data_IF_764822387718
#
_entry.id   IF_764822387718
#
_cell.length_a   1.000
_cell.length_b   1.000
_cell.length_c   1.000
_cell.angle_alpha   90.00
_cell.angle_beta   90.00
_cell.angle_gamma   90.00
#
_symmetry.space_group_name_H-M   'P 1'
#
loop_
_entity.id
_entity.type
_entity.pdbx_description
1 polymer ?
#
# COMPACT_ATOMS: atom_id res chain seq x y z
N UNK A 1 -5.44 12.03 -0.33
CA UNK A 1 -5.97 11.88 1.31
C UNK A 1 -6.29 10.63 1.76
N UNK A 2 -7.37 9.92 1.20
CA UNK A 2 -7.83 8.40 1.85
C UNK A 2 -7.00 7.39 2.36
N UNK A 3 -5.28 7.53 1.13
CA UNK A 3 -4.34 6.95 1.61
C UNK A 3 -3.99 6.89 3.35
N UNK A 4 -3.66 8.33 3.41
CA UNK A 4 -2.95 9.18 4.08
C UNK A 4 -4.01 8.13 5.95
N UNK A 5 -5.13 8.23 5.86
CA UNK A 5 -6.02 7.78 6.74
C UNK A 5 -5.79 6.53 6.71
N UNK A 6 -6.12 5.98 5.66
CA UNK A 6 -5.95 4.30 5.79
C UNK A 6 -4.21 3.72 6.49
N UNK A 7 -3.29 4.62 6.03
CA UNK A 7 -1.83 4.66 6.73
C UNK A 7 -1.81 4.82 8.35
N UNK A 8 -2.46 5.39 8.60
CA UNK A 8 -2.72 5.78 9.91
C UNK A 8 -3.77 5.10 11.10
N UNK A 9 -4.90 4.94 10.27
CA UNK A 9 -5.54 3.77 10.81
C UNK A 9 -4.68 2.00 10.89
N UNK A 10 -4.21 1.96 9.78
CA UNK A 10 -3.78 0.51 10.02
C UNK A 10 -2.54 0.55 10.79
N UNK A 11 -1.60 1.71 10.72
CA UNK A 11 -0.41 1.52 11.49
C UNK A 11 -0.90 1.59 13.21
N UNK A 12 -2.13 2.01 13.63
CA UNK A 12 -2.17 1.90 15.11
C UNK A 12 -3.10 0.44 15.50
N UNK A 13 -3.68 0.20 14.17
CA UNK A 13 -4.37 -1.40 14.53
C UNK A 13 -3.37 -2.27 14.54
N UNK A 14 -2.26 -2.86 14.19
CA UNK A 14 -1.25 -3.62 14.78
C UNK A 14 -0.40 -3.11 16.03
N UNK A 15 0.30 -1.94 16.23
CA UNK A 15 0.39 -1.77 17.26
C UNK A 15 0.16 -1.52 18.96
N UNK A 16 -1.22 -0.95 18.43
CA UNK A 16 -2.09 -1.26 19.76
C UNK A 16 -2.37 -2.55 20.37
N UNK A 17 -2.35 -3.62 19.69
CA UNK A 17 -2.35 -4.57 20.17
C UNK A 17 -1.47 -5.19 20.43
N UNK A 18 0.09 -4.70 20.33
CA UNK A 18 1.05 -5.09 21.10
C UNK A 18 0.97 -4.39 22.64
N UNK A 19 0.40 -3.11 22.57
CA UNK A 19 0.50 -2.38 23.86
C UNK A 19 -0.12 -2.82 24.54
N UNK A 20 -1.80 -3.55 24.42
CA UNK A 20 -2.94 -3.98 24.91
C UNK A 20 -2.48 -5.72 25.47
N UNK A 21 -1.44 -6.12 25.12
CA UNK A 21 -0.80 -7.18 25.58
C UNK A 21 -1.77 -8.33 24.66
N UNK A 22 -3.21 -7.94 24.10
CA UNK A 22 -4.38 -9.08 23.16
C UNK A 22 -3.46 -9.76 22.22
N UNK A 23 -1.88 -9.61 21.71
CA UNK A 23 -1.32 -10.59 20.72
C UNK A 23 -0.93 -11.55 21.81
N UNK A 24 -0.71 -11.47 23.53
CA UNK A 24 -0.25 -12.62 23.93
C UNK A 24 -1.52 -13.70 24.37
N UNK A 25 -2.72 -12.81 24.02
CA UNK A 25 -3.84 -13.94 24.31
C UNK A 25 -3.85 -14.73 23.46
N UNK A 26 -4.06 -14.26 22.17
CA UNK A 26 -4.13 -15.15 20.79
C UNK A 26 -3.06 -16.11 20.96
N UNK A 27 -2.03 -15.61 21.45
CA UNK A 27 -0.58 -17.00 21.29
C UNK A 27 -0.69 -17.86 22.63
N UNK A 28 -1.14 -17.42 23.59
CA UNK A 28 -1.22 -18.16 24.24
C UNK A 28 -2.84 -19.35 24.18
N UNK A 29 -3.94 -19.42 22.94
CA UNK A 29 -4.28 -20.31 22.85
C UNK A 29 -3.92 -20.98 21.76
N UNK A 30 -2.74 -21.16 21.37
CA UNK A 30 -1.92 -22.12 20.61
C UNK A 30 -2.06 -21.49 18.81
N UNK A 31 -2.55 -20.63 18.81
CA UNK A 31 -2.65 -20.26 17.03
C UNK A 31 -1.40 -20.16 16.88
N UNK A 32 -0.38 -20.20 15.70
CA UNK A 32 0.71 -19.74 15.23
C UNK A 32 1.01 -18.53 14.74
N UNK A 33 2.09 -17.79 14.88
CA UNK A 33 2.11 -16.51 14.81
C UNK A 33 2.14 -16.06 13.27
N UNK A 34 2.51 -16.97 12.72
CA UNK A 34 2.23 -16.62 10.97
C UNK A 34 0.71 -16.23 10.22
N UNK A 35 0.20 -17.26 11.30
CA UNK A 35 -1.41 -17.43 10.81
C UNK A 35 -1.92 -16.21 11.24
N UNK A 36 -1.70 -15.43 12.20
CA UNK A 36 -2.07 -14.13 12.89
C UNK A 36 -1.17 -13.05 11.84
N UNK A 37 -0.67 -13.17 11.47
CA UNK A 37 0.03 -12.11 10.39
C UNK A 37 -0.31 -11.88 9.41
N UNK A 38 -0.83 -13.41 8.85
CA UNK A 38 -1.13 -13.23 7.35
C UNK A 38 -2.79 -13.29 7.42
N UNK A 39 -3.36 -13.44 8.26
CA UNK A 39 -4.47 -13.02 8.40
C UNK A 39 -4.77 -11.41 8.60
N UNK A 40 -3.99 -10.90 9.58
CA UNK A 40 -4.45 -9.07 9.66
C UNK A 40 -3.85 -8.38 8.03
N UNK A 41 -2.83 -9.44 7.78
CA UNK A 41 -2.36 -8.46 7.00
C UNK A 41 -3.53 -8.47 5.39
N UNK A 42 -4.01 -10.11 5.54
CA UNK A 42 -5.40 -10.12 4.25
C UNK A 42 -6.48 -9.27 4.41
N UNK A 43 -6.95 -9.24 5.56
CA UNK A 43 -7.91 -8.16 6.15
C UNK A 43 -7.76 -6.85 5.94
N UNK A 44 -6.57 -5.73 6.15
CA UNK A 44 -5.88 -5.10 5.68
C UNK A 44 -5.91 -4.26 4.22
N UNK A 45 -5.51 -5.52 3.41
CA UNK A 45 -5.41 -5.85 1.93
C UNK A 45 -6.79 -5.57 1.33
N UNK A 46 -7.72 -6.32 1.85
CA UNK A 46 -9.07 -6.68 1.49
C UNK A 46 -10.09 -5.25 1.64
N UNK A 47 -9.67 -4.69 2.78
CA UNK A 47 -10.40 -3.72 3.12
C UNK A 47 -10.17 -2.06 2.17
N UNK A 48 -8.26 -2.09 1.95
CA UNK A 48 -7.96 -1.66 1.00
C UNK A 48 -8.69 -1.21 -0.57
N UNK A 49 -9.07 -2.64 -0.55
CA UNK A 49 -9.51 -2.98 -1.99
C UNK A 49 -10.87 -2.30 -2.14
N UNK A 50 -11.70 -2.68 -1.50
CA UNK A 50 -13.33 -2.67 -1.35
C UNK A 50 -13.01 -1.16 -1.36
N UNK A 51 -12.78 -0.47 0.03
CA UNK A 51 -12.93 0.78 -0.02
C UNK A 51 -12.76 1.99 -1.28
N UNK A 52 -11.13 1.22 -1.91
CA UNK A 52 -10.42 1.84 -2.89
C UNK A 52 -11.83 1.66 -4.08
N UNK A 53 -12.40 0.82 -4.76
CA UNK A 53 -12.64 0.19 -5.88
C UNK A 53 -14.40 0.83 -5.48
N UNK A 54 -15.03 1.10 -4.28
CA UNK A 54 -16.28 1.83 -3.82
C UNK A 54 -16.19 2.92 -4.55
N UNK A 55 -15.15 3.75 -3.51
CA UNK A 55 -14.55 5.40 -3.82
C UNK A 55 -14.49 5.88 -5.23
N UNK A 56 -13.62 5.06 -5.77
CA UNK A 56 -13.74 5.13 -7.57
C UNK A 56 -15.00 4.72 -8.19
N UNK A 57 -15.61 3.51 -7.75
CA UNK A 57 -16.81 3.68 -8.59
C UNK A 57 -18.01 4.88 -8.51
N UNK A 58 -17.97 5.22 -7.16
CA UNK A 58 -18.76 6.80 -6.86
C UNK A 58 -18.23 7.84 -7.60
N UNK A 59 -16.91 8.14 -7.57
CA UNK A 59 -16.47 9.09 -8.44
C UNK A 59 -16.66 8.88 -10.03
N UNK A 60 -16.70 7.66 -10.17
CA UNK A 60 -16.70 7.61 -11.53
C UNK A 60 -18.08 7.79 -12.15
N UNK A 61 -19.35 7.01 -11.83
CA UNK A 61 -20.53 7.37 -11.59
C UNK A 61 -21.16 8.70 -11.12
N UNK A 62 -20.37 9.69 -10.45
CA UNK A 62 -20.86 10.90 -10.76
C UNK A 62 -20.50 11.91 -11.74
N UNK A 63 -18.80 11.62 -11.99
CA UNK A 63 -18.63 12.26 -13.22
C UNK A 63 -18.90 12.02 -14.18
N UNK A 64 -19.57 10.39 -14.66
CA UNK A 64 -20.79 10.37 -15.84
C UNK A 64 -22.22 10.82 -15.87
N UNK A 65 -22.09 11.28 -14.32
CA UNK A 65 -23.86 11.51 -14.50
C UNK A 65 -23.74 13.29 -14.32
N UNK A 66 -22.89 14.30 -14.20
CA UNK A 66 -22.37 15.60 -14.75
C UNK A 66 -21.51 16.15 -15.78
N UNK A 67 -20.07 15.46 -16.10
CA UNK A 67 -19.04 15.34 -17.40
C UNK A 67 -19.26 14.48 -17.66
N UNK A 68 -19.45 14.05 -19.00
CA UNK A 68 -19.08 13.82 -20.30
C UNK A 68 -17.45 12.66 -20.05
N UNK A 69 -18.01 11.44 -19.19
CA UNK A 69 -16.38 10.36 -19.67
C UNK A 69 -15.74 10.20 -20.34
N UNK A 70 -16.02 10.77 -22.03
CA UNK A 70 -15.17 10.66 -23.46
C UNK A 70 -14.14 11.49 -23.34
N UNK A 71 -13.98 12.83 -22.16
CA UNK A 71 -12.60 13.47 -22.80
C UNK A 71 -11.39 12.43 -21.74
N UNK A 72 -11.65 12.04 -20.76
CA UNK A 72 -10.44 11.01 -20.39
C UNK A 72 -10.46 9.95 -20.33
N UNK A 73 -9.14 9.20 -21.30
CA UNK A 73 -8.56 8.08 -21.54
C UNK A 73 -7.89 7.31 -20.68
N UNK A 74 -8.23 6.19 -20.87
CA UNK A 74 -7.35 5.00 -20.23
C UNK A 74 -8.03 5.20 -17.91
N UNK A 75 -9.18 5.09 -18.12
CA UNK A 75 -9.36 6.27 -16.62
C UNK A 75 -9.11 4.31 -15.74
N UNK A 76 -9.45 3.59 -16.26
CA UNK A 76 -9.39 1.88 -15.53
C UNK A 76 -7.79 1.79 -14.91
N UNK A 77 -6.99 1.77 -16.57
CA UNK A 77 -5.42 1.58 -16.36
C UNK A 77 -4.74 2.57 -15.14
N UNK A 78 -5.28 3.94 -15.22
CA UNK A 78 -4.64 4.57 -14.17
C UNK A 78 -5.47 4.41 -12.49
N UNK A 79 -7.02 3.79 -12.68
CA UNK A 79 -7.19 3.64 -11.01
C UNK A 79 -6.27 2.40 -10.34
N UNK A 80 -6.65 1.26 -11.22
CA UNK A 80 -5.30 0.66 -11.05
C UNK A 80 -3.56 0.44 -10.87
N UNK A 81 -3.33 1.39 -11.36
CA UNK A 81 -1.93 1.63 -10.84
C UNK A 81 -1.66 2.71 -9.95
N UNK A 82 -2.92 3.14 -9.55
CA UNK A 82 -2.89 3.67 -8.21
C UNK A 82 -3.23 2.88 -6.57
N UNK A 83 -3.78 2.13 -7.33
CA UNK A 83 -4.57 1.06 -6.15
C UNK A 83 -3.55 0.35 -5.94
N UNK A 84 -2.56 -0.21 -6.79
CA UNK A 84 -1.59 -1.38 -6.45
C UNK A 84 -0.29 -0.14 -5.76
N UNK A 85 -0.20 0.72 -5.90
CA UNK A 85 0.75 1.88 -5.31
C UNK A 85 0.09 1.74 -3.66
N UNK A 86 -1.04 1.89 -3.32
CA UNK A 86 -1.78 1.65 -1.99
C UNK A 86 -1.63 0.50 -1.85
N UNK A 87 -1.77 -0.88 -2.01
CA UNK A 87 -0.81 -1.87 -1.91
C UNK A 87 0.61 -1.80 -1.49
N UNK A 88 1.33 -1.30 -2.05
CA UNK A 88 3.03 -1.45 -1.83
C UNK A 88 2.86 -0.24 -0.58
N UNK A 89 2.35 0.32 -0.30
CA UNK A 89 1.60 1.64 0.57
C UNK A 89 1.56 1.04 1.98
N UNK A 90 0.71 -0.23 2.16
CA UNK A 90 0.42 -0.98 3.39
C UNK A 90 0.79 -2.22 3.30
N UNK A 91 1.46 -2.69 2.59
CA UNK A 91 2.65 -3.59 2.89
C UNK A 91 4.01 -3.35 3.78
N UNK A 92 4.28 -1.85 3.09
CA UNK A 92 5.68 -1.12 4.17
C UNK A 92 4.60 -1.04 5.46
N UNK A 93 3.80 -0.58 5.73
CA UNK A 93 2.90 0.00 6.91
C UNK A 93 3.24 -1.50 7.69
N UNK A 94 2.56 -2.64 7.08
CA UNK A 94 2.74 -3.90 7.86
C UNK A 94 4.03 -5.02 8.33
N UNK A 95 4.77 -4.66 7.23
CA UNK A 95 6.40 -4.58 7.13
C UNK A 95 7.03 -4.01 8.86
N UNK A 96 6.56 -2.36 8.93
CA UNK A 96 7.95 -1.33 9.91
C UNK A 96 6.63 -1.85 11.29
N UNK A 97 5.18 -2.26 11.36
CA UNK A 97 4.20 -3.27 12.42
C UNK A 97 5.14 -4.57 12.65
N UNK A 98 6.40 -4.64 11.94
CA UNK A 98 6.34 -6.53 12.51
C UNK A 98 8.12 -5.57 13.41
N UNK A 99 8.55 -4.88 12.36
CA UNK A 99 9.43 -4.48 13.37
C UNK A 99 9.98 -3.37 14.42
N UNK A 100 8.75 -2.57 14.72
CA UNK A 100 8.60 -1.83 15.57
C UNK A 100 7.22 -1.87 15.94
N UNK A 101 7.35 -1.63 17.83
CA UNK A 101 6.47 -1.61 18.98
C UNK A 101 5.32 -0.52 18.83
N UNK A 102 6.27 0.68 17.97
CA UNK A 102 5.02 2.22 18.75
C UNK A 102 4.69 2.19 17.43
N UNK A 103 3.56 2.99 17.14
CA UNK A 103 2.86 3.75 16.11
C UNK A 103 3.58 4.83 15.23
N UNK A 104 4.52 5.29 15.67
CA UNK A 104 5.64 6.30 15.64
C UNK A 104 6.68 6.30 14.94
N UNK A 105 7.07 4.71 15.10
CA UNK A 105 8.32 4.14 14.42
C UNK A 105 8.22 3.41 13.30
N UNK A 106 6.62 2.96 13.31
CA UNK A 106 6.24 2.54 11.86
C UNK A 106 5.96 3.41 11.17
N UNK A 107 5.22 4.67 11.14
CA UNK A 107 4.60 5.87 10.28
C UNK A 107 5.83 6.49 9.85
N UNK A 108 6.73 6.50 10.81
CA UNK A 108 8.72 7.04 10.57
C UNK A 108 9.49 6.45 9.50
N UNK A 109 9.13 5.00 9.41
CA UNK A 109 9.66 4.05 8.87
C UNK A 109 9.17 4.01 7.52
N UNK A 110 7.99 4.25 7.22
CA UNK A 110 6.65 3.95 6.32
C UNK A 110 6.91 5.34 5.50
N UNK A 111 7.14 6.64 5.78
CA UNK A 111 7.31 7.81 5.83
C UNK A 111 8.91 7.92 4.82
N UNK A 112 10.03 7.45 5.75
CA UNK A 112 11.17 7.79 5.66
C UNK A 112 11.25 7.11 4.07
N UNK A 113 10.74 5.76 3.70
CA UNK A 113 10.85 4.91 2.03
C UNK A 113 9.87 5.58 1.07
N UNK A 114 9.11 6.43 1.59
CA UNK A 114 8.48 7.36 0.58
C UNK A 114 8.77 8.18 0.26
N UNK A 115 9.56 9.35 1.16
CA UNK A 115 10.29 10.82 0.74
C UNK A 115 11.71 9.66 -0.20
N UNK A 116 12.15 8.54 0.62
CA UNK A 116 13.58 8.15 -0.65
C UNK A 116 13.00 7.80 -1.78
N UNK A 117 12.06 7.43 -1.85
CA UNK A 117 11.30 7.12 -3.24
C UNK A 117 11.18 8.22 -3.82
N UNK A 118 10.77 8.71 -3.26
CA UNK A 118 10.26 10.52 -4.08
C UNK A 118 11.80 11.24 -4.81
N UNK A 119 12.58 11.77 -3.37
CA UNK A 119 13.86 12.08 -4.07
C UNK A 119 14.46 11.34 -5.21
N UNK A 120 14.42 9.50 -5.26
CA UNK A 120 15.25 8.63 -6.09
C UNK A 120 14.27 9.02 -7.30
N UNK A 121 13.30 9.06 -7.31
CA UNK A 121 12.23 9.47 -8.40
C UNK A 121 13.26 10.85 -9.49
N UNK A 122 13.39 12.08 -8.53
CA UNK A 122 13.90 13.07 -9.33
C UNK A 122 15.36 12.68 -10.42
N UNK A 123 15.77 11.17 -9.98
CA UNK A 123 16.93 10.60 -10.95
C UNK A 123 16.24 10.09 -12.11
N UNK A 124 16.22 10.36 -13.63
CA UNK A 124 15.82 10.44 -14.88
C UNK A 124 15.78 8.65 -14.93
N UNK A 125 16.54 8.26 -15.02
CA UNK A 125 18.20 6.66 -15.18
C UNK A 125 16.62 5.59 -13.58
N UNK A 126 16.26 6.32 -12.78
CA UNK A 126 15.79 5.10 -11.63
C UNK A 126 14.38 5.50 -11.63
N UNK A 127 13.35 6.55 -12.29
CA UNK A 127 12.25 6.95 -12.01
C UNK A 127 11.11 5.61 -12.63
N UNK A 128 11.96 5.27 -13.83
CA UNK A 128 10.98 4.15 -14.68
C UNK A 128 10.68 2.88 -13.84
N UNK A 129 11.98 2.80 -12.65
CA UNK A 129 11.46 1.36 -11.95
C UNK A 129 10.71 1.65 -10.81
N UNK A 130 10.94 3.10 -10.42
CA UNK A 130 10.47 3.04 -8.87
C UNK A 130 8.88 3.07 -8.71
N UNK A 131 8.18 2.79 -7.74
CA UNK A 131 6.95 3.16 -7.30
C UNK A 131 6.00 4.09 -7.53
N UNK A 132 6.89 4.95 -7.05
CA UNK A 132 6.25 6.60 -7.42
C UNK A 132 5.83 6.59 -8.90
N UNK A 133 6.41 6.29 -9.79
CA UNK A 133 6.05 6.25 -11.22
C UNK A 133 4.51 5.95 -11.42
N UNK A 134 3.57 5.06 -10.51
CA UNK A 134 2.40 4.69 -10.84
C UNK A 134 1.24 6.00 -9.82
N UNK A 135 2.22 6.93 -9.64
CA UNK A 135 1.26 7.99 -9.25
C UNK A 135 1.33 9.37 -10.13
N UNK A 136 2.05 9.05 -11.41
CA UNK A 136 1.92 9.97 -12.47
C UNK A 136 0.87 9.57 -13.30
N UNK A 137 -0.47 8.78 -12.94
CA UNK A 137 -1.35 8.65 -13.97
C UNK A 137 -2.26 10.09 -14.33
N UNK A 138 -1.26 11.26 -14.16
CA UNK A 138 -1.88 12.19 -14.93
C UNK A 138 -1.56 12.25 -16.70
N UNK A 139 -0.27 12.03 -16.81
CA UNK A 139 0.42 11.73 -18.26
C UNK A 139 -0.25 10.85 -18.97
N UNK A 140 -0.73 9.27 -18.07
CA UNK A 140 -1.86 8.51 -18.56
C UNK A 140 -3.43 8.82 -19.14
N UNK A 141 -3.95 9.99 -17.94
CA UNK A 141 -4.39 10.36 -18.41
C UNK A 141 -5.01 11.70 -19.65
N UNK A 142 -3.82 12.36 -19.65
CA UNK A 142 -3.78 13.10 -21.37
C UNK A 142 -3.16 12.34 -22.38
N UNK A 143 -3.29 10.98 -22.48
CA UNK A 143 -2.81 10.31 -23.24
C UNK A 143 -1.25 10.50 -23.96
N UNK A 144 -0.66 11.12 -22.78
CA UNK A 144 0.97 11.60 -23.21
C UNK A 144 2.25 10.99 -23.05
N UNK A 145 1.66 9.01 -22.55
CA UNK A 145 2.25 8.05 -22.33
C UNK A 145 1.14 6.69 -22.51
N UNK A 146 2.12 5.47 -23.06
CA UNK A 146 1.86 4.48 -23.15
C UNK A 146 1.14 3.83 -21.85
N UNK A 147 0.27 2.98 -22.06
CA UNK A 147 0.17 2.51 -20.72
C UNK A 147 1.63 1.21 -20.58
N UNK A 148 2.48 0.82 -21.67
CA UNK A 148 3.37 -0.12 -21.74
C UNK A 148 4.40 0.39 -20.77
N UNK A 149 4.69 1.52 -20.73
CA UNK A 149 5.62 2.62 -20.44
C UNK A 149 5.81 1.86 -18.96
N UNK A 150 4.28 1.99 -18.11
CA UNK A 150 4.06 1.22 -16.77
C UNK A 150 4.70 0.31 -16.29
N UNK A 151 4.74 -0.50 -17.25
CA UNK A 151 4.96 -2.04 -17.13
C UNK A 151 6.17 -2.32 -16.08
N UNK A 152 7.39 -2.11 -16.60
CA UNK A 152 8.39 -1.72 -15.45
C UNK A 152 8.57 -1.10 -14.33
N UNK A 153 7.58 -0.55 -13.76
CA UNK A 153 6.97 0.26 -12.56
C UNK A 153 6.35 -0.63 -11.67
N UNK A 154 5.42 -1.77 -12.50
CA UNK A 154 4.28 -2.10 -11.81
C UNK A 154 5.37 -3.56 -11.48
N UNK A 155 6.08 -4.31 -12.42
CA UNK A 155 6.97 -5.36 -11.92
C UNK A 155 7.43 -5.30 -10.48
N UNK A 156 8.43 -3.75 -10.82
CA UNK A 156 9.17 -3.75 -9.61
C UNK A 156 8.29 -3.37 -8.54
N UNK A 157 6.86 -3.40 -8.50
CA UNK A 157 6.69 -2.71 -7.74
C UNK A 157 5.63 -3.49 -6.77
N UNK A 158 5.41 -4.66 -7.77
CA UNK A 158 4.98 -6.24 -7.10
C UNK A 158 6.29 -6.88 -6.17
N UNK A 159 7.24 -7.25 -6.71
CA UNK A 159 8.62 -8.18 -6.45
C UNK A 159 8.75 -7.17 -5.07
N UNK A 160 8.61 -5.82 -5.30
CA UNK A 160 9.42 -5.22 -3.64
C UNK A 160 7.50 -4.90 -2.44
N UNK A 161 6.53 -5.32 -2.89
CA UNK A 161 5.77 -5.52 -2.33
C UNK A 161 5.84 -6.71 -1.80
N UNK A 162 5.96 -8.09 -2.50
CA UNK A 162 5.99 -9.67 -1.94
C UNK A 162 7.57 -9.84 -1.32
N UNK A 163 8.42 -8.91 -1.70
CA UNK A 163 9.72 -8.66 -0.43
C UNK A 163 9.09 -8.43 0.87
N UNK A 164 8.56 -7.27 1.27
CA UNK A 164 8.00 -6.62 2.06
C UNK A 164 6.81 -7.43 2.98
N UNK A 165 6.02 -8.04 1.70
CA UNK A 165 4.91 -9.46 2.94
C UNK A 165 5.93 -10.25 3.09
N UNK A 166 6.86 -11.12 2.66
CA UNK A 166 7.70 -11.99 3.44
C UNK A 166 8.36 -11.58 4.55
N UNK A 167 9.01 -10.73 3.94
CA UNK A 167 10.37 -10.32 4.76
C UNK A 167 9.91 -10.00 6.64
N UNK A 168 7.80 -8.99 6.46
CA UNK A 168 7.75 -8.93 8.05
C UNK A 168 6.77 -10.29 8.35
N UNK A 169 6.45 -11.54 7.81
CA UNK A 169 6.45 -12.81 8.12
C UNK A 169 7.23 -12.89 9.08
N UNK A 170 8.62 -13.23 8.30
CA UNK A 170 9.91 -14.13 8.88
C UNK A 170 10.54 -13.00 10.27
N UNK A 171 10.48 -11.74 10.10
CA UNK A 171 10.77 -10.87 11.23
C UNK A 171 9.21 -10.70 12.37
N UNK A 172 8.53 -11.25 12.07
CA UNK A 172 7.08 -11.49 12.82
C UNK A 172 7.50 -12.66 13.97
N UNK A 173 7.80 -13.78 12.89
CA UNK A 173 8.32 -15.14 13.59
C UNK A 173 9.45 -14.89 14.29
N UNK A 174 10.12 -14.09 14.46
CA UNK A 174 11.13 -14.15 15.58
C UNK A 174 11.15 -13.50 16.63
N UNK A 175 10.55 -11.95 16.38
CA UNK A 175 9.70 -11.18 17.61
C UNK A 175 9.71 -11.96 18.79
N UNK A 176 10.53 -12.03 19.55
CA UNK A 176 9.87 -12.46 21.16
C UNK A 176 9.07 -11.50 21.82
N UNK A 177 8.46 -11.89 22.52
CA UNK A 177 7.13 -11.27 23.05
C UNK A 177 7.10 -11.54 24.55
#
# INVERSE_FOLDING_TARGET
MALIVVVLFLGGMFTQEYQRGTLVLVLTKGFPRRKVYTVKTMIALLMWTICFWISFGITWFYNSYYWDNGIVSHILPAAALFWLFGIWVLLLVVFFSALFSETSGVLAGTGAILVLSYVAAIFPKVQDFLPVKLLGVQELLLESTAVGDYGQAVLVTVLMSAAAAIAGMLLFEKKRI
#
